data_IF_093244774335
#
_entry.id   IF_093244774335
#
_cell.length_a   1.000
_cell.length_b   1.000
_cell.length_c   1.000
_cell.angle_alpha   90.00
_cell.angle_beta   90.00
_cell.angle_gamma   90.00
#
_symmetry.space_group_name_H-M   'P 1'
#
loop_
_entity.id
_entity.type
_entity.pdbx_description
1 polymer ?
#
# COMPACT_ATOMS: atom_id res chain seq x y z
N UNK A 1 -21.27 -11.03 -44.33
CA UNK A 1 -22.58 -10.23 -44.45
C UNK A 1 -22.77 -9.43 -42.83
N UNK A 2 -23.62 -8.45 -43.41
CA UNK A 2 -23.76 -7.88 -42.43
C UNK A 2 -23.09 -7.10 -40.94
N UNK A 3 -22.84 -6.10 -40.92
CA UNK A 3 -22.24 -5.02 -39.83
C UNK A 3 -23.94 -4.91 -38.96
N UNK A 4 -24.29 -4.71 -37.81
CA UNK A 4 -24.97 -3.48 -37.22
C UNK A 4 -24.26 -2.78 -36.40
N UNK A 5 -24.17 -1.62 -36.61
CA UNK A 5 -23.58 -0.39 -35.90
C UNK A 5 -24.79 0.00 -35.00
N UNK A 6 -24.49 -0.48 -33.47
CA UNK A 6 -25.40 0.46 -32.66
C UNK A 6 -24.65 2.04 -32.26
N UNK A 7 -25.61 3.24 -32.65
CA UNK A 7 -24.96 4.34 -32.21
C UNK A 7 -25.69 4.89 -31.01
N UNK A 8 -25.44 4.90 -29.73
CA UNK A 8 -25.87 5.42 -28.44
C UNK A 8 -26.46 7.21 -28.66
N UNK A 9 -26.68 7.66 -28.44
CA UNK A 9 -27.23 9.20 -28.34
C UNK A 9 -26.97 9.81 -27.00
N UNK A 10 -26.05 10.61 -26.44
CA UNK A 10 -25.45 11.54 -25.56
C UNK A 10 -26.63 12.58 -25.34
N UNK A 11 -27.43 12.79 -24.38
CA UNK A 11 -28.02 14.05 -24.24
C UNK A 11 -28.17 14.31 -22.71
N UNK A 12 -27.25 15.52 -23.08
CA UNK A 12 -26.43 17.21 -22.51
C UNK A 12 -27.98 17.50 -21.55
N UNK A 13 -27.95 17.45 -20.17
CA UNK A 13 -28.52 18.34 -19.56
C UNK A 13 -28.20 19.43 -18.88
N UNK A 14 -28.25 20.88 -19.73
CA UNK A 14 -27.94 22.08 -19.23
C UNK A 14 -28.20 22.33 -17.69
N UNK A 15 -28.31 22.42 -16.78
CA UNK A 15 -28.54 23.63 -15.23
C UNK A 15 -28.31 24.92 -15.15
N UNK A 16 -29.68 25.60 -15.74
CA UNK A 16 -29.01 27.25 -15.44
C UNK A 16 -29.25 27.36 -14.01
N UNK A 17 -28.23 28.45 -13.63
CA UNK A 17 -28.18 28.78 -12.36
C UNK A 17 -28.87 29.94 -12.35
N UNK A 18 -30.10 30.51 -11.32
CA UNK A 18 -30.35 31.71 -11.29
C UNK A 18 -29.47 32.17 -10.00
N UNK A 19 -28.97 33.69 -10.25
CA UNK A 19 -28.91 34.52 -9.04
C UNK A 19 -29.79 35.39 -8.85
N UNK A 20 -29.97 35.68 -7.11
CA UNK A 20 -30.71 36.57 -7.43
C UNK A 20 -29.62 37.70 -5.71
N UNK A 21 -29.69 38.65 -5.78
CA UNK A 21 -28.74 39.19 -4.94
C UNK A 21 -30.16 40.21 -4.21
N UNK A 22 -29.43 40.82 -2.92
CA UNK A 22 -30.06 41.95 -2.01
C UNK A 22 -29.52 41.47 -0.74
N UNK A 23 -28.79 42.33 -0.13
CA UNK A 23 -28.53 43.80 0.58
C UNK A 23 -28.77 44.11 1.56
N UNK A 24 -27.63 44.38 2.45
CA UNK A 24 -27.89 45.29 3.79
C UNK A 24 -27.30 44.63 5.12
N UNK A 25 -26.23 45.47 5.62
CA UNK A 25 -25.80 46.06 6.53
C UNK A 25 -26.25 46.66 7.85
N UNK A 26 -26.80 46.29 9.31
CA UNK A 26 -25.67 47.47 9.38
C UNK A 26 -24.99 46.61 10.64
N UNK A 27 -24.05 47.56 11.00
CA UNK A 27 -22.86 47.36 12.38
C UNK A 27 -23.42 47.58 13.90
N UNK A 28 -23.34 47.51 15.10
CA UNK A 28 -23.12 48.25 16.12
C UNK A 28 -21.95 47.62 16.80
N UNK A 29 -20.80 48.51 17.12
CA UNK A 29 -20.38 49.47 18.42
C UNK A 29 -20.37 48.19 19.56
N UNK A 30 -18.39 48.32 20.11
CA UNK A 30 -18.45 47.97 21.31
C UNK A 30 -18.36 49.14 22.01
N UNK A 31 -18.66 48.52 23.62
CA UNK A 31 -18.22 49.53 24.36
C UNK A 31 -17.08 48.65 25.16
N UNK A 32 -16.46 49.32 26.14
CA UNK A 32 -15.04 49.40 26.43
C UNK A 32 -14.50 48.19 27.89
N UNK A 33 -12.92 48.69 28.23
CA UNK A 33 -12.55 47.58 28.65
C UNK A 33 -12.96 47.96 30.45
N UNK A 34 -12.93 46.73 30.95
CA UNK A 34 -12.26 46.58 32.68
C UNK A 34 -10.90 45.99 32.89
N UNK A 35 -10.39 46.18 33.73
CA UNK A 35 -9.50 45.46 33.70
C UNK A 35 -9.04 45.62 35.53
N UNK A 36 -8.62 45.63 36.12
CA UNK A 36 -8.44 43.68 36.61
C UNK A 36 -8.56 42.97 37.58
N UNK A 37 -7.94 42.01 38.02
CA UNK A 37 -7.75 41.43 39.63
C UNK A 37 -6.88 39.82 39.23
N UNK A 38 -5.20 40.84 39.63
CA UNK A 38 -4.21 39.89 40.22
C UNK A 38 -4.67 38.08 40.69
N UNK A 39 -4.53 37.47 39.96
CA UNK A 39 -4.30 36.15 40.59
C UNK A 39 -3.14 35.59 40.37
N UNK A 40 -2.80 34.53 41.85
CA UNK A 40 -1.45 34.47 42.14
C UNK A 40 -1.51 33.17 40.97
N UNK A 41 -0.11 32.62 40.63
CA UNK A 41 -0.47 31.50 40.10
C UNK A 41 -0.06 29.98 40.87
N UNK A 42 -1.22 29.51 40.73
CA UNK A 42 -1.61 27.77 41.41
C UNK A 42 -0.73 26.94 40.97
N UNK A 43 0.45 26.24 41.49
CA UNK A 43 1.47 25.20 41.01
C UNK A 43 0.65 24.14 39.92
N UNK A 44 1.36 23.98 38.94
CA UNK A 44 1.05 23.16 38.04
C UNK A 44 1.36 21.69 38.51
N UNK A 45 0.10 21.51 38.23
CA UNK A 45 0.31 19.61 38.42
C UNK A 45 1.02 19.30 37.59
N UNK A 46 1.67 18.35 37.85
CA UNK A 46 2.40 17.27 36.26
C UNK A 46 1.65 16.76 35.36
N UNK A 47 1.59 16.74 34.13
CA UNK A 47 0.80 16.09 33.31
C UNK A 47 0.42 14.78 33.29
N UNK A 48 -0.73 14.47 33.89
CA UNK A 48 -1.26 13.35 33.48
C UNK A 48 -0.83 12.02 32.37
N UNK A 49 0.04 11.21 32.63
CA UNK A 49 0.30 9.83 31.64
C UNK A 49 -0.75 9.37 31.02
N UNK A 50 -0.40 9.76 29.24
CA UNK A 50 -1.43 9.48 29.18
C UNK A 50 -2.41 8.04 29.26
N UNK A 51 -3.59 7.63 29.33
CA UNK A 51 -4.23 6.97 29.62
C UNK A 51 -3.99 5.84 29.33
N UNK A 52 -3.31 4.78 29.43
CA UNK A 52 -3.21 3.39 28.92
C UNK A 52 -4.78 3.07 28.12
N UNK A 53 -5.25 3.14 27.06
CA UNK A 53 -5.98 2.40 26.52
C UNK A 53 -6.37 0.79 27.11
N UNK A 54 -7.17 0.10 27.47
CA UNK A 54 -6.89 -1.24 27.62
C UNK A 54 -6.99 -1.69 26.13
N UNK A 55 -5.54 -2.31 25.80
CA UNK A 55 -5.04 -3.41 24.81
C UNK A 55 -7.08 -4.38 24.90
N UNK A 56 -8.04 -3.88 23.73
CA UNK A 56 -9.49 -4.71 23.69
C UNK A 56 -8.41 -5.99 23.16
N UNK A 57 -8.77 -6.84 24.14
CA UNK A 57 -7.99 -8.36 23.95
C UNK A 57 -9.02 -9.24 22.79
N UNK A 58 -8.61 -9.27 22.00
CA UNK A 58 -9.46 -9.87 20.88
C UNK A 58 -10.03 -11.36 21.11
N UNK A 59 -10.79 -11.93 20.24
CA UNK A 59 -11.18 -13.41 20.45
C UNK A 59 -10.12 -14.46 21.04
N UNK A 60 -10.35 -14.81 22.16
CA UNK A 60 -9.85 -15.88 22.78
C UNK A 60 -9.70 -17.35 22.21
N UNK A 61 -10.59 -17.48 21.45
CA UNK A 61 -11.06 -18.41 20.72
C UNK A 61 -11.97 -18.27 19.10
N UNK A 62 -11.74 -19.32 18.24
CA UNK A 62 -12.46 -19.30 17.05
C UNK A 62 -13.68 -19.39 17.18
N UNK A 63 -15.10 -19.21 17.15
CA UNK A 63 -15.99 -19.61 17.90
C UNK A 63 -16.56 -20.09 15.50
N UNK A 64 -17.81 -20.67 15.40
CA UNK A 64 -18.65 -21.06 14.25
C UNK A 64 -18.57 -19.22 13.52
N UNK A 65 -18.82 -19.35 12.29
CA UNK A 65 -18.59 -18.10 11.23
C UNK A 65 -19.94 -17.50 11.44
N UNK A 66 -20.01 -16.33 11.31
CA UNK A 66 -21.37 -15.52 11.44
C UNK A 66 -21.60 -15.62 9.67
N UNK A 67 -21.29 -16.56 9.19
CA UNK A 67 -22.19 -17.16 7.75
C UNK A 67 -22.03 -15.63 6.52
N UNK A 68 -21.44 -14.38 7.14
CA UNK A 68 -20.87 -13.37 6.10
C UNK A 68 -18.82 -12.98 6.28
N UNK A 69 -18.43 -12.29 5.92
CA UNK A 69 -17.34 -11.30 5.37
C UNK A 69 -17.19 -10.77 4.92
N UNK A 70 -17.25 -9.23 5.23
CA UNK A 70 -16.95 -8.02 4.53
C UNK A 70 -15.39 -7.66 4.38
N UNK A 71 -14.91 -7.66 3.17
CA UNK A 71 -13.36 -7.19 2.99
C UNK A 71 -13.23 -5.95 2.03
N UNK A 72 -12.08 -5.77 2.70
CA UNK A 72 -11.32 -4.41 1.85
C UNK A 72 -9.96 -5.26 1.20
N UNK A 73 -9.52 -4.94 0.02
CA UNK A 73 -8.60 -5.64 -0.31
C UNK A 73 -7.72 -5.25 -1.43
N UNK A 74 -6.68 -5.25 -2.17
CA UNK A 74 -6.18 -4.91 -3.18
C UNK A 74 -7.19 -5.53 -4.62
N UNK A 75 -7.17 -5.02 -5.46
CA UNK A 75 -7.11 -6.22 -6.63
C UNK A 75 -6.67 -6.98 -7.00
N UNK A 76 -7.01 -8.27 -7.23
CA UNK A 76 -6.65 -9.85 -7.40
C UNK A 76 -6.29 -10.49 -6.09
N UNK A 77 -6.79 -10.09 -5.21
CA UNK A 77 -6.47 -10.99 -3.63
C UNK A 77 -7.81 -11.58 -3.24
N UNK A 78 -8.72 -11.64 -3.45
CA UNK A 78 -10.33 -12.05 -2.80
C UNK A 78 -10.86 -12.36 -4.06
N UNK A 79 -10.16 -13.67 -4.79
CA UNK A 79 -11.02 -14.02 -6.69
C UNK A 79 -11.99 -15.78 -6.31
N UNK A 80 -13.02 -15.44 -6.60
CA UNK A 80 -13.97 -16.86 -6.78
C UNK A 80 -15.04 -16.18 -5.75
N UNK A 81 -16.03 -16.86 -5.60
CA UNK A 81 -16.95 -16.76 -5.13
C UNK A 81 -17.85 -16.17 -5.56
N UNK A 82 -19.05 -15.48 -5.47
CA UNK A 82 -19.98 -14.85 -5.43
C UNK A 82 -20.18 -13.50 -5.57
N UNK A 83 -18.65 -13.05 -4.33
CA UNK A 83 -18.73 -11.36 -4.01
C UNK A 83 -17.09 -11.31 -4.06
N UNK A 84 -16.42 -12.18 -4.47
CA UNK A 84 -15.30 -12.30 -4.45
C UNK A 84 -15.13 -11.53 -6.52
N UNK A 85 -14.23 -11.22 -6.74
CA UNK A 85 -13.29 -10.72 -7.73
C UNK A 85 -13.67 -12.11 -8.92
N UNK A 86 -13.86 -11.32 -10.51
CA UNK A 86 -14.17 -13.02 -11.07
C UNK A 86 -13.38 -12.89 -12.11
N UNK A 87 -12.05 -14.04 -11.85
CA UNK A 87 -11.55 -14.36 -12.79
C UNK A 87 -11.41 -15.61 -13.67
N UNK A 88 -11.01 -15.98 -14.53
CA UNK A 88 -11.22 -16.89 -15.84
C UNK A 88 -9.92 -18.17 -15.15
N UNK A 89 -10.59 -19.22 -14.46
CA UNK A 89 -9.44 -20.20 -14.06
C UNK A 89 -9.14 -19.93 -12.38
N UNK A 90 -9.48 -19.00 -12.05
CA UNK A 90 -9.20 -19.09 -10.58
C UNK A 90 -10.11 -18.77 -9.65
N UNK A 91 -10.20 -19.46 -8.47
CA UNK A 91 -11.23 -19.72 -7.50
C UNK A 91 -10.61 -19.54 -6.44
N UNK A 92 -10.05 -19.07 -5.27
CA UNK A 92 -9.71 -19.52 -3.60
C UNK A 92 -10.98 -19.10 -2.75
N UNK A 93 -11.97 -18.17 -3.26
CA UNK A 93 -12.87 -18.01 -2.34
C UNK A 93 -13.84 -19.12 -2.27
N UNK A 94 -14.44 -19.52 -3.79
CA UNK A 94 -15.75 -20.97 -3.05
C UNK A 94 -15.36 -21.63 -2.05
N UNK A 95 -13.80 -22.15 -1.99
CA UNK A 95 -13.45 -23.53 -1.23
C UNK A 95 -13.73 -22.33 0.07
N UNK A 96 -13.46 -21.41 0.59
CA UNK A 96 -13.43 -20.88 1.80
C UNK A 96 -15.07 -20.58 2.29
N UNK A 97 -15.37 -20.31 1.16
CA UNK A 97 -16.86 -20.47 1.77
C UNK A 97 -17.50 -22.00 2.53
N UNK A 98 -17.20 -22.69 1.21
CA UNK A 98 -17.88 -23.69 1.21
C UNK A 98 -17.27 -24.49 2.36
N UNK A 99 -15.74 -24.73 3.59
CA UNK A 99 -15.67 -25.06 4.60
C UNK A 99 -15.98 -23.96 5.59
N UNK A 100 -16.52 -22.84 5.81
CA UNK A 100 -16.04 -21.87 6.76
C UNK A 100 -17.89 -21.64 7.02
N UNK A 101 -18.60 -21.60 5.92
CA UNK A 101 -19.98 -21.46 5.91
C UNK A 101 -19.98 -19.82 6.15
N UNK A 102 -18.56 -19.12 5.70
CA UNK A 102 -18.32 -17.61 5.67
C UNK A 102 -18.56 -17.06 4.21
N UNK A 103 -19.78 -16.45 3.42
CA UNK A 103 -19.89 -15.77 2.42
C UNK A 103 -19.21 -14.41 2.57
N UNK A 104 -17.91 -14.30 1.45
CA UNK A 104 -17.25 -13.44 1.44
C UNK A 104 -17.75 -12.08 0.39
N UNK A 105 -17.41 -11.09 0.53
CA UNK A 105 -17.63 -9.78 -0.38
C UNK A 105 -16.69 -8.92 -0.22
N UNK A 106 -16.36 -8.43 -1.45
CA UNK A 106 -14.95 -7.76 -1.52
C UNK A 106 -15.03 -6.20 -1.71
N UNK A 107 -14.90 -5.18 -1.29
CA UNK A 107 -14.54 -3.94 -1.82
C UNK A 107 -12.67 -3.82 -2.71
N UNK A 108 -12.60 -3.57 -3.44
CA UNK A 108 -11.37 -3.40 -4.08
C UNK A 108 -10.80 -1.85 -3.57
N UNK A 109 -10.01 -1.80 -2.82
CA UNK A 109 -9.41 -0.88 -2.60
C UNK A 109 -8.85 0.11 -3.91
N UNK A 110 -8.86 1.55 -4.13
CA UNK A 110 -8.31 2.29 -5.40
C UNK A 110 -6.91 2.50 -4.91
N UNK A 111 -6.05 2.80 -3.79
CA UNK A 111 -5.20 2.95 -2.77
C UNK A 111 -5.25 3.05 -1.18
N UNK A 112 -4.15 2.99 -0.80
CA UNK A 112 -3.90 2.61 0.70
C UNK A 112 -4.61 3.26 1.55
N UNK A 113 -5.16 5.25 1.11
CA UNK A 113 -5.45 6.14 1.54
C UNK A 113 -7.23 6.02 1.75
N UNK A 114 -7.69 5.60 0.52
CA UNK A 114 -9.04 4.74 0.03
C UNK A 114 -9.50 4.24 1.23
N UNK A 115 -8.46 3.04 1.25
CA UNK A 115 -8.85 1.65 1.92
C UNK A 115 -8.67 1.86 3.92
N UNK A 116 -7.84 3.12 3.71
CA UNK A 116 -7.71 3.87 5.35
C UNK A 116 -9.34 4.35 5.77
N UNK A 117 -10.04 5.40 4.67
CA UNK A 117 -11.36 5.91 4.68
C UNK A 117 -12.67 4.79 4.76
N UNK A 118 -12.18 3.46 3.66
CA UNK A 118 -13.50 2.46 3.71
C UNK A 118 -13.48 1.50 5.37
N UNK A 119 -12.28 1.84 6.19
CA UNK A 119 -12.45 1.15 7.13
C UNK A 119 -12.75 1.78 8.35
N UNK A 120 -12.86 3.15 8.31
CA UNK A 120 -12.92 3.93 9.19
C UNK A 120 -14.72 3.92 9.27
N UNK A 121 -15.47 3.54 8.74
CA UNK A 121 -16.47 3.40 8.06
C UNK A 121 -17.06 2.28 8.83
N UNK A 122 -16.38 1.50 9.42
CA UNK A 122 -16.66 0.27 10.37
C UNK A 122 -18.03 -0.50 9.57
N UNK A 123 -18.35 -0.59 7.92
CA UNK A 123 -18.94 -1.75 7.58
C UNK A 123 -18.27 -2.61 7.38
N UNK A 124 -16.96 -2.62 7.13
CA UNK A 124 -15.90 -4.00 6.84
C UNK A 124 -15.34 -4.36 7.90
N UNK A 125 -15.10 -6.23 7.89
CA UNK A 125 -14.29 -6.51 9.24
C UNK A 125 -13.05 -7.07 8.80
N UNK A 126 -12.78 -6.78 7.83
CA UNK A 126 -11.22 -6.74 7.85
C UNK A 126 -10.71 -5.96 6.49
N UNK A 127 -9.74 -5.86 6.26
CA UNK A 127 -8.47 -5.33 5.28
C UNK A 127 -7.16 -5.87 5.06
N UNK A 128 -6.92 -5.78 3.70
CA UNK A 128 -5.54 -6.79 2.96
C UNK A 128 -5.11 -4.87 3.32
N UNK A 129 -4.01 -4.52 3.62
CA UNK A 129 -3.34 -3.21 3.56
C UNK A 129 -1.79 -2.98 3.57
N UNK A 130 -1.22 -2.43 2.64
CA UNK A 130 0.14 -2.34 2.57
C UNK A 130 0.84 -1.28 3.56
N UNK A 131 2.06 -1.25 4.28
CA UNK A 131 2.64 -1.00 5.22
C UNK A 131 2.51 0.86 5.69
N UNK A 132 2.51 1.42 4.76
CA UNK A 132 2.03 3.05 3.84
C UNK A 132 1.03 3.03 4.87
N UNK A 133 -0.03 1.98 5.05
CA UNK A 133 -1.74 2.81 5.58
C UNK A 133 -1.75 1.97 6.65
N UNK A 134 -0.71 0.55 7.22
CA UNK A 134 -1.18 -0.06 8.45
C UNK A 134 -1.29 0.89 9.85
N UNK A 135 0.05 1.44 9.82
CA UNK A 135 0.01 2.24 11.10
C UNK A 135 -0.98 3.55 11.03
N UNK A 136 -1.43 4.01 10.17
CA UNK A 136 -2.63 4.58 10.39
C UNK A 136 -4.02 4.20 11.27
N UNK A 137 -3.88 2.99 10.23
CA UNK A 137 -4.88 2.31 10.98
C UNK A 137 -5.08 2.00 12.40
N UNK A 138 -4.16 1.45 12.77
CA UNK A 138 -3.58 1.12 13.94
C UNK A 138 -3.96 2.41 15.01
N UNK A 139 -2.81 3.86 14.38
CA UNK A 139 -3.25 4.70 15.24
C UNK A 139 -4.85 5.72 15.00
N UNK A 140 -5.49 5.40 14.25
CA UNK A 140 -6.74 5.41 14.06
C UNK A 140 -8.01 5.00 14.89
N UNK A 141 -7.42 3.19 15.83
CA UNK A 141 -7.87 2.74 16.49
C UNK A 141 -8.95 1.68 15.21
N UNK A 142 -8.91 2.01 13.96
CA UNK A 142 -9.77 1.36 12.63
C UNK A 142 -9.26 0.01 13.29
N UNK A 143 -8.42 -0.81 13.51
CA UNK A 143 -8.21 -2.15 13.76
C UNK A 143 -7.72 -2.18 14.96
N UNK A 144 -8.22 -4.02 15.49
CA UNK A 144 -7.59 -4.37 16.12
C UNK A 144 -6.51 -5.44 16.37
N UNK A 145 -5.89 -5.85 17.75
CA UNK A 145 -4.63 -6.68 18.08
C UNK A 145 -4.91 -7.60 17.17
N UNK A 146 -3.97 -8.40 16.70
CA UNK A 146 -4.65 -9.68 16.16
C UNK A 146 -3.80 -11.00 17.25
N UNK A 147 -4.81 -12.18 17.95
CA UNK A 147 -4.34 -13.22 18.28
C UNK A 147 -3.92 -14.32 17.58
N UNK A 148 -2.20 -14.51 17.31
CA UNK A 148 -1.84 -15.30 16.30
C UNK A 148 -1.96 -16.67 16.68
N UNK A 149 -2.30 -17.12 18.43
CA UNK A 149 -2.22 -18.65 18.62
C UNK A 149 -3.75 -19.00 17.94
N UNK A 150 -4.42 -17.85 17.80
CA UNK A 150 -6.01 -17.87 16.61
C UNK A 150 -6.09 -18.53 15.51
N UNK A 151 -4.29 -18.60 14.84
CA UNK A 151 -4.58 -18.45 13.29
C UNK A 151 -3.22 -19.99 13.36
N UNK A 152 -3.32 -21.18 13.23
CA UNK A 152 -2.67 -21.97 12.86
C UNK A 152 -1.55 -22.43 12.23
N UNK A 153 -2.11 -21.44 10.64
CA UNK A 153 -0.94 -21.45 9.80
C UNK A 153 0.18 -20.23 9.95
N UNK A 154 0.00 -19.15 10.98
CA UNK A 154 0.55 -18.29 11.16
C UNK A 154 2.42 -18.80 11.91
N UNK A 155 2.16 -20.02 12.05
CA UNK A 155 3.18 -20.43 12.98
C UNK A 155 4.37 -20.87 11.78
N UNK A 156 4.03 -21.18 10.52
CA UNK A 156 4.84 -21.61 8.96
C UNK A 156 5.37 -20.50 8.48
N UNK A 157 4.51 -19.00 8.76
CA UNK A 157 4.83 -18.29 7.91
C UNK A 157 6.72 -18.03 8.38
N UNK A 158 7.90 -17.58 7.45
CA UNK A 158 8.78 -17.60 7.29
C UNK A 158 9.05 -15.88 8.09
N UNK A 159 10.06 -16.48 9.47
CA UNK A 159 10.68 -15.23 10.48
C UNK A 159 10.76 -13.94 10.16
N UNK A 160 11.01 -13.60 8.60
CA UNK A 160 11.43 -12.67 8.15
C UNK A 160 9.97 -11.27 7.64
N UNK A 161 8.99 -12.30 7.30
CA UNK A 161 7.50 -11.73 7.54
C UNK A 161 6.99 -11.19 8.80
N UNK A 162 7.53 -11.62 9.84
CA UNK A 162 6.55 -11.47 11.79
C UNK A 162 6.76 -10.38 12.22
N UNK A 163 6.35 -10.19 12.69
CA UNK A 163 6.38 -8.59 13.59
C UNK A 163 7.06 -7.52 13.49
N UNK A 164 6.64 -6.83 12.30
CA UNK A 164 7.27 -5.90 11.74
C UNK A 164 7.07 -4.70 11.76
N UNK A 165 7.61 -3.92 12.15
CA UNK A 165 7.62 -2.35 12.45
C UNK A 165 6.33 -1.18 11.81
N UNK A 166 6.09 -1.89 10.40
CA UNK A 166 4.70 -1.28 9.90
C UNK A 166 3.39 -2.30 10.08
N UNK A 167 3.63 -3.02 11.18
CA UNK A 167 2.31 -3.31 11.48
C UNK A 167 2.13 -4.51 13.04
N UNK A 168 3.09 -3.56 13.82
CA UNK A 168 3.43 -3.73 15.10
C UNK A 168 4.12 -3.02 16.03
N UNK A 169 2.35 -2.57 17.00
CA UNK A 169 3.37 -1.73 17.55
C UNK A 169 3.69 -1.71 19.02
N UNK A 170 4.41 -1.05 19.80
CA UNK A 170 4.55 -1.61 21.47
C UNK A 170 4.57 -3.30 21.66
N UNK A 171 5.18 -4.09 20.46
CA UNK A 171 5.33 -5.41 20.69
C UNK A 171 3.90 -6.06 20.60
N UNK A 172 2.65 -5.36 20.04
CA UNK A 172 1.61 -5.94 19.63
C UNK A 172 1.42 -5.83 18.04
N UNK A 173 1.56 -6.90 17.79
CA UNK A 173 0.68 -7.35 16.02
C UNK A 173 -0.41 -7.13 15.44
N UNK A 174 -0.92 -6.60 14.65
CA UNK A 174 -2.10 -6.21 14.31
C UNK A 174 -2.42 -6.84 12.67
N UNK A 175 -1.24 -7.61 11.99
CA UNK A 175 -1.55 -7.81 11.12
C UNK A 175 -0.89 -8.94 10.47
N UNK A 176 -1.33 -10.01 9.66
CA UNK A 176 -1.04 -11.05 9.41
C UNK A 176 -0.57 -11.39 7.43
N UNK A 177 0.79 -11.46 7.68
CA UNK A 177 1.33 -11.37 6.45
C UNK A 177 0.74 -12.27 5.25
N UNK A 178 0.16 -11.56 3.82
CA UNK A 178 0.06 -12.02 2.82
C UNK A 178 0.77 -13.08 1.82
N UNK A 179 1.92 -12.04 1.47
CA UNK A 179 3.46 -12.19 0.50
C UNK A 179 3.84 -11.02 0.74
N UNK A 180 5.16 -10.81 -0.62
CA UNK A 180 5.84 -9.97 -0.48
C UNK A 180 6.43 -9.73 -1.64
N UNK A 181 6.71 -8.14 -2.03
CA UNK A 181 7.22 -8.03 -3.44
C UNK A 181 8.54 -7.30 -2.96
N UNK A 182 9.26 -6.77 -4.10
CA UNK A 182 10.33 -5.76 -3.94
C UNK A 182 9.50 -5.01 -5.59
N UNK A 183 9.39 -3.28 -5.20
CA UNK A 183 9.65 -2.30 -6.38
C UNK A 183 10.44 -2.62 -7.15
N UNK A 184 10.39 -3.40 -8.85
CA UNK A 184 11.35 -3.62 -9.51
C UNK A 184 11.70 -2.69 -10.28
N UNK A 185 12.99 -2.16 -10.91
CA UNK A 185 13.34 -1.42 -12.01
C UNK A 185 12.92 -2.15 -13.57
N UNK A 186 11.61 -2.14 -14.16
CA UNK A 186 11.58 -2.73 -15.29
C UNK A 186 11.65 -1.64 -16.73
N UNK A 187 11.99 -2.61 -17.53
CA UNK A 187 12.53 -1.73 -18.86
C UNK A 187 12.38 -2.36 -19.75
N UNK A 188 11.97 -1.89 -21.05
CA UNK A 188 11.86 -2.54 -22.37
C UNK A 188 13.33 -2.60 -23.00
N UNK A 189 13.56 -3.54 -23.09
CA UNK A 189 15.34 -3.76 -23.62
C UNK A 189 15.14 -4.10 -25.27
N UNK A 190 14.26 -3.45 -25.70
CA UNK A 190 14.41 -2.85 -27.31
C UNK A 190 14.81 -1.40 -27.56
N UNK A 191 14.03 -0.81 -26.10
CA UNK A 191 14.72 1.03 -26.10
C UNK A 191 15.94 0.97 -24.64
N UNK A 192 15.83 0.25 -23.90
CA UNK A 192 17.24 0.15 -22.46
C UNK A 192 18.04 -0.97 -23.36
N UNK A 193 18.81 -0.27 -24.28
CA UNK A 193 19.45 -1.96 -24.78
C UNK A 193 21.20 -2.26 -23.60
N UNK A 194 21.11 -1.29 -22.67
CA UNK A 194 21.65 -1.71 -21.63
C UNK A 194 21.35 -1.78 -20.59
N UNK A 195 21.58 -3.25 -20.08
CA UNK A 195 20.62 -3.48 -18.70
C UNK A 195 20.73 -2.49 -17.69
N UNK A 196 19.91 -1.69 -16.65
CA UNK A 196 20.44 -0.87 -15.87
C UNK A 196 20.79 -1.99 -14.98
N UNK A 197 21.82 -1.32 -13.60
CA UNK A 197 22.07 -1.73 -12.46
C UNK A 197 21.56 -0.52 -11.32
N UNK A 198 20.98 0.43 -12.08
CA UNK A 198 20.90 1.26 -10.84
C UNK A 198 19.72 2.26 -11.28
N UNK A 199 18.69 2.92 -10.24
CA UNK A 199 18.29 3.65 -10.21
C UNK A 199 18.02 5.15 -10.79
N UNK A 200 19.17 5.30 -10.78
CA UNK A 200 19.93 6.53 -11.73
C UNK A 200 18.95 6.54 -13.06
N UNK A 201 18.91 5.73 -13.80
CA UNK A 201 17.81 6.11 -15.21
C UNK A 201 16.68 6.21 -14.98
N UNK A 202 15.78 6.86 -13.96
CA UNK A 202 15.06 7.10 -13.49
C UNK A 202 15.25 8.16 -12.86
N UNK A 203 16.23 8.41 -12.05
CA UNK A 203 16.16 9.88 -10.86
C UNK A 203 17.11 11.05 -11.78
N UNK A 204 18.15 10.56 -12.69
CA UNK A 204 19.39 11.97 -12.99
C UNK A 204 18.76 12.24 -14.38
N UNK A 205 19.18 13.41 -14.33
CA UNK A 205 18.65 14.49 -14.91
C UNK A 205 19.32 14.51 -16.44
N UNK A 206 20.23 13.77 -16.39
CA UNK A 206 20.99 13.14 -18.01
C UNK A 206 20.52 11.93 -18.28
N UNK A 207 19.71 11.29 -17.91
CA UNK A 207 18.92 9.99 -18.19
C UNK A 207 18.59 10.01 -19.82
N UNK A 208 18.89 9.18 -20.71
CA UNK A 208 18.45 9.46 -21.83
C UNK A 208 17.00 8.76 -22.61
N UNK A 209 16.04 8.33 -21.44
CA UNK A 209 15.33 7.76 -21.45
C UNK A 209 13.96 9.24 -21.13
N UNK A 210 14.33 10.27 -21.08
CA UNK A 210 13.33 11.57 -20.74
C UNK A 210 11.98 10.94 -22.24
N UNK A 211 10.59 11.61 -21.50
CA UNK A 211 9.90 11.44 -22.06
C UNK A 211 9.10 9.67 -22.01
N UNK A 212 10.30 8.68 -21.19
CA UNK A 212 9.56 7.20 -21.60
C UNK A 212 9.99 7.03 -19.98
N UNK A 213 9.81 7.83 -18.57
CA UNK A 213 10.39 6.99 -17.65
C UNK A 213 8.65 7.07 -17.20
N UNK A 214 8.57 5.89 -16.40
CA UNK A 214 7.51 6.26 -15.43
C UNK A 214 7.70 5.94 -13.59
N UNK A 215 6.63 5.89 -13.02
CA UNK A 215 6.72 5.49 -11.63
C UNK A 215 4.92 5.44 -10.91
N UNK A 216 5.12 5.02 -9.89
CA UNK A 216 3.41 4.77 -9.52
C UNK A 216 3.06 6.44 -9.01
N UNK A 217 1.76 7.23 -9.04
CA UNK A 217 0.89 8.18 -8.77
C UNK A 217 0.83 8.52 -6.95
N UNK A 218 2.00 7.78 -6.48
CA UNK A 218 1.46 8.39 -4.92
C UNK A 218 2.60 8.29 -4.08
N UNK A 219 2.21 9.36 -2.83
CA UNK A 219 3.10 9.60 -1.97
C UNK A 219 4.29 8.74 -1.49
N UNK A 220 3.83 7.91 -1.03
CA UNK A 220 5.09 6.97 -0.56
C UNK A 220 6.34 6.38 -1.57
N UNK A 221 5.55 7.22 -2.55
CA UNK A 221 7.10 6.84 -3.94
C UNK A 221 8.15 8.00 -3.27
N UNK A 222 7.77 9.53 -2.50
CA UNK A 222 8.93 9.68 -2.07
C UNK A 222 9.85 8.88 -1.30
N UNK A 223 9.88 8.01 -1.01
CA UNK A 223 10.58 7.01 0.05
C UNK A 223 11.91 6.32 -1.27
N UNK A 224 11.09 5.93 -2.56
CA UNK A 224 12.32 5.65 -3.62
C UNK A 224 13.27 6.28 -3.63
N UNK A 225 12.74 7.93 -3.71
CA UNK A 225 14.12 9.20 -3.99
C UNK A 225 14.56 9.33 -2.70
N UNK A 226 14.33 8.94 -1.65
CA UNK A 226 14.92 8.97 -0.52
C UNK A 226 16.16 7.84 -0.13
N UNK A 227 15.40 6.34 -0.85
CA UNK A 227 16.44 5.42 -0.62
C UNK A 227 17.33 5.79 -2.01
N UNK A 228 17.24 6.49 -3.07
CA UNK A 228 18.36 6.65 -4.08
C UNK A 228 19.08 7.89 -3.66
N UNK A 229 18.80 8.77 -2.79
CA UNK A 229 19.40 9.66 -2.10
C UNK A 229 20.50 9.26 -0.89
N UNK A 230 19.90 8.19 0.32
CA UNK A 230 20.98 7.35 0.96
C UNK A 230 22.21 6.62 0.53
N UNK A 231 21.62 6.19 -0.91
CA UNK A 231 23.15 5.37 -1.36
C UNK A 231 23.68 6.68 -2.36
N UNK A 232 23.20 7.62 -2.40
CA UNK A 232 24.09 8.74 -3.36
C UNK A 232 24.08 10.16 -2.88
N UNK A 233 23.80 10.32 -2.05
CA UNK A 233 24.18 11.75 -1.03
C UNK A 233 24.46 11.29 0.14
N UNK A 234 25.45 10.69 0.77
CA UNK A 234 25.58 10.12 2.13
C UNK A 234 25.92 11.49 3.53
N UNK A 235 25.99 12.51 2.35
CA UNK A 235 25.93 13.99 3.67
C UNK A 235 24.27 14.36 3.91
N UNK A 236 23.66 13.91 3.11
CA UNK A 236 22.25 14.11 3.72
C UNK A 236 21.43 13.13 5.29
N UNK A 237 22.37 12.17 4.99
CA UNK A 237 22.75 11.22 6.55
C UNK A 237 21.22 10.42 6.66
N UNK A 238 20.06 10.03 5.57
CA UNK A 238 19.22 8.94 5.33
C UNK A 238 19.79 8.41 5.93
N UNK A 239 18.60 7.48 7.24
CA UNK A 239 19.61 5.92 7.22
C UNK A 239 18.07 4.97 7.56
N UNK A 240 16.67 5.65 7.64
CA UNK A 240 15.11 5.02 6.97
C UNK A 240 14.68 5.89 5.66
N UNK A 241 14.66 5.49 4.86
CA UNK A 241 13.84 6.21 3.82
C UNK A 241 12.32 6.56 3.69
N UNK A 242 11.58 5.86 5.12
CA UNK A 242 10.49 6.87 5.94
C UNK A 242 10.50 7.53 6.74
N UNK A 243 11.65 7.72 7.43
CA UNK A 243 12.19 8.56 8.56
C UNK A 243 12.48 9.64 8.05
N UNK A 244 12.06 10.67 7.27
CA UNK A 244 12.85 12.14 6.90
C UNK A 244 12.32 13.29 7.43
N UNK A 245 13.10 13.66 8.09
CA UNK A 245 13.20 15.37 8.55
C UNK A 245 12.97 16.10 7.24
N UNK A 246 12.74 16.82 7.73
CA UNK A 246 12.55 18.19 6.63
C UNK A 246 13.38 18.67 5.68
N UNK A 247 14.54 18.54 5.82
CA UNK A 247 15.83 18.75 5.14
C UNK A 247 16.13 17.80 3.95
N UNK A 248 15.72 16.12 4.81
CA UNK A 248 15.71 15.06 3.99
C UNK A 248 14.42 14.85 3.07
N UNK A 249 13.42 15.28 3.24
CA UNK A 249 11.99 15.93 2.35
C UNK A 249 12.43 16.52 1.06
N UNK A 250 12.54 17.73 1.62
CA UNK A 250 13.11 18.79 1.06
C UNK A 250 14.04 17.96 -0.35
N UNK A 251 14.98 17.41 0.37
CA UNK A 251 15.84 16.97 -0.88
C UNK A 251 15.63 15.73 -1.83
N UNK A 252 14.68 14.91 -1.04
CA UNK A 252 13.56 14.12 -2.06
C UNK A 252 13.28 14.58 -3.06
N UNK A 253 11.99 15.42 -2.97
CA UNK A 253 11.26 16.48 -2.91
C UNK A 253 11.94 17.39 -4.67
N UNK A 254 13.00 18.10 -3.72
CA UNK A 254 14.15 18.43 -5.24
C UNK A 254 14.20 17.23 -6.55
N UNK A 255 14.87 15.87 -5.98
CA UNK A 255 15.01 15.02 -6.79
C UNK A 255 13.85 14.79 -7.86
N UNK A 256 12.87 14.49 -7.32
CA UNK A 256 11.47 14.04 -7.75
C UNK A 256 10.91 15.55 -8.77
N UNK A 257 11.11 16.65 -8.53
CA UNK A 257 10.93 17.50 -9.52
C UNK A 257 11.73 17.92 -11.05
N UNK A 258 13.13 17.00 -10.74
CA UNK A 258 13.82 16.97 -11.54
C UNK A 258 13.32 16.16 -12.36
N UNK A 259 13.40 14.61 -11.85
CA UNK A 259 12.42 13.24 -11.95
C UNK A 259 11.28 13.63 -13.42
N UNK A 260 10.32 14.19 -12.91
CA UNK A 260 8.82 14.70 -13.00
C UNK A 260 9.70 14.94 -14.82
N UNK A 261 10.81 16.14 -14.71
CA UNK A 261 11.30 16.61 -16.42
C UNK A 261 11.68 15.19 -17.24
N UNK A 262 11.70 13.98 -16.80
CA UNK A 262 11.80 12.91 -17.73
C UNK A 262 10.79 11.94 -17.71
N UNK A 263 9.53 11.89 -16.65
CA UNK A 263 8.49 11.29 -16.75
C UNK A 263 7.54 11.28 -17.84
N UNK A 264 6.87 10.54 -18.51
CA UNK A 264 5.75 10.60 -19.35
C UNK A 264 4.93 10.04 -18.69
N UNK A 265 4.51 9.81 -17.77
CA UNK A 265 3.49 9.72 -16.62
C UNK A 265 3.52 8.65 -15.97
N UNK A 266 2.95 9.36 -14.54
CA UNK A 266 3.11 8.74 -13.25
C UNK A 266 1.46 7.70 -13.50
N UNK A 267 1.61 6.39 -13.29
CA UNK A 267 0.87 5.90 -13.46
C UNK A 267 0.02 5.35 -11.55
N UNK A 268 -1.65 5.31 -11.59
CA UNK A 268 -2.43 5.21 -10.63
C UNK A 268 -2.89 3.63 -10.28
N UNK A 269 -2.37 2.83 -11.81
CA UNK A 269 -3.33 1.16 -11.23
C UNK A 269 -2.26 0.56 -12.47
N UNK A 270 -1.90 -0.81 -12.19
CA UNK A 270 -1.09 -1.69 -12.81
C UNK A 270 -1.49 -1.75 -14.03
N UNK A 271 -2.50 -1.38 -14.74
CA UNK A 271 -2.84 -1.87 -15.75
C UNK A 271 -2.70 -0.28 -16.73
N UNK A 272 -2.90 0.92 -16.21
CA UNK A 272 -2.21 2.15 -16.90
C UNK A 272 -0.35 2.05 -16.88
N UNK A 273 0.22 1.49 -16.19
CA UNK A 273 1.72 1.09 -16.74
C UNK A 273 1.65 0.09 -17.64
N UNK A 274 1.36 -1.13 -18.05
CA UNK A 274 0.66 -2.30 -18.74
C UNK A 274 0.57 -1.69 -19.92
N UNK A 275 -0.53 -0.99 -20.28
CA UNK A 275 -1.25 -0.33 -21.30
C UNK A 275 0.34 0.46 -21.73
N UNK A 276 0.94 1.52 -20.48
CA UNK A 276 1.95 2.29 -21.27
C UNK A 276 2.71 1.79 -21.81
N UNK A 277 3.64 0.99 -21.24
CA UNK A 277 4.68 -0.19 -22.05
C UNK A 277 4.11 -0.81 -23.53
N UNK A 278 3.03 -1.56 -23.39
CA UNK A 278 2.34 -2.21 -24.34
C UNK A 278 2.52 -1.28 -25.62
N UNK A 279 2.14 -0.13 -25.46
CA UNK A 279 1.98 1.41 -26.63
C UNK A 279 3.26 1.64 -27.09
N UNK A 280 4.35 1.37 -25.97
CA UNK A 280 5.43 2.42 -25.95
C UNK A 280 5.61 3.80 -25.84
N UNK A 281 4.69 4.19 -24.78
CA UNK A 281 4.61 5.46 -24.12
C UNK A 281 5.34 5.57 -22.99
N UNK A 282 5.81 4.07 -22.40
CA UNK A 282 6.72 4.09 -21.55
C UNK A 282 8.18 3.35 -21.42
N UNK A 283 9.32 3.25 -20.74
CA UNK A 283 9.99 2.25 -21.64
C UNK A 283 11.17 1.91 -20.08
N UNK A 284 11.48 2.90 -19.30
CA UNK A 284 12.02 2.34 -18.36
C UNK A 284 10.68 2.81 -16.39
N UNK A 285 10.87 2.49 -15.43
CA UNK A 285 10.23 2.65 -14.59
C UNK A 285 10.12 1.81 -13.10
N UNK A 286 9.39 2.44 -12.03
CA UNK A 286 9.12 1.61 -10.90
C UNK A 286 8.46 0.90 -11.44
N UNK A 287 7.98 -0.55 -11.16
CA UNK A 287 7.17 -1.85 -11.13
C UNK A 287 6.64 -2.38 -10.12
N UNK A 288 5.58 -3.18 -10.30
CA UNK A 288 5.77 -4.71 -9.75
C UNK A 288 5.96 -5.78 -10.49
N UNK A 289 6.52 -7.05 -9.80
CA UNK A 289 6.42 -7.99 -10.75
C UNK A 289 5.21 -8.63 -11.85
N UNK A 290 3.81 -8.13 -11.02
CA UNK A 290 3.20 -8.45 -11.69
C UNK A 290 2.73 -8.10 -12.78
N UNK A 291 3.05 -6.39 -13.37
CA UNK A 291 2.92 -5.63 -14.50
C UNK A 291 4.04 -6.44 -15.28
N UNK A 292 5.37 -7.12 -14.87
CA UNK A 292 6.04 -7.09 -15.62
C UNK A 292 5.96 -8.57 -16.39
N UNK A 293 5.19 -9.66 -15.37
CA UNK A 293 4.70 -11.31 -15.65
C UNK A 293 3.21 -10.54 -16.38
N UNK A 294 2.49 -10.05 -16.82
CA UNK A 294 1.60 -9.86 -17.61
C UNK A 294 1.91 -9.62 -18.86
N UNK A 295 3.09 -8.60 -19.10
CA UNK A 295 3.34 -7.42 -20.03
C UNK A 295 3.82 -9.37 -20.98
N UNK A 296 4.99 -9.67 -20.19
CA UNK A 296 5.37 -11.07 -21.02
C UNK A 296 4.64 -11.92 -21.18
N UNK A 297 3.65 -12.50 -20.56
CA UNK A 297 2.82 -13.44 -20.64
C UNK A 297 2.50 -13.43 -22.54
N UNK A 298 1.33 -14.11 -22.79
CA UNK A 298 0.59 -14.04 -24.25
C UNK A 298 1.10 -13.61 -24.99
N UNK A 299 2.47 -13.75 -25.44
CA UNK A 299 2.94 -12.84 -27.15
C UNK A 299 2.94 -11.57 -26.84
N UNK A 300 2.91 -10.60 -25.71
CA UNK A 300 2.78 -9.29 -25.42
C UNK A 300 4.34 -9.01 -25.90
N UNK A 301 4.37 -7.46 -25.09
CA UNK A 301 5.79 -6.99 -25.07
C UNK A 301 6.26 -7.63 -24.40
N UNK A 302 7.89 -8.04 -25.06
CA UNK A 302 8.85 -8.48 -23.88
C UNK A 302 9.57 -7.00 -22.59
N UNK A 303 9.38 -7.35 -21.43
CA UNK A 303 9.76 -6.37 -20.41
C UNK A 303 11.14 -7.18 -20.01
N UNK A 304 12.39 -6.38 -19.34
CA UNK A 304 12.94 -7.36 -18.37
C UNK A 304 12.30 -6.71 -17.09
N UNK A 305 13.20 -6.64 -15.56
CA UNK A 305 13.45 -5.98 -14.81
C UNK A 305 14.22 -6.46 -13.56
N UNK A 306 14.80 -5.56 -12.58
CA UNK A 306 15.91 -6.07 -11.98
C UNK A 306 15.82 -4.54 -10.46
N UNK A 307 16.17 -5.59 -9.40
CA UNK A 307 16.60 -5.12 -8.18
C UNK A 307 17.49 -3.93 -8.49
N UNK A 308 17.81 -2.62 -8.23
CA UNK A 308 19.38 -2.29 -8.85
C UNK A 308 19.74 -2.15 -7.58
N UNK A 309 21.29 -1.52 -7.43
CA UNK A 309 22.40 -1.67 -6.54
C UNK A 309 22.24 -0.89 -4.91
N UNK A 310 21.06 0.44 -5.36
CA UNK A 310 20.74 0.67 -4.39
C UNK A 310 20.04 0.16 -3.27
N UNK A 311 19.52 -1.03 -3.80
CA UNK A 311 18.21 -1.28 -3.19
C UNK A 311 16.97 -1.09 -3.75
N UNK A 312 16.02 -1.37 -2.96
CA UNK A 312 14.55 -1.51 -3.89
C UNK A 312 13.16 -0.99 -2.40
N UNK A 313 12.27 0.14 -2.76
CA UNK A 313 11.56 -0.26 -1.59
C UNK A 313 10.85 -1.39 -1.97
N UNK A 314 9.64 -1.96 -0.94
CA UNK A 314 8.81 -2.88 -1.31
C UNK A 314 7.40 -3.02 -0.59
N UNK A 315 6.76 -4.24 -0.42
CA UNK A 315 5.76 -4.32 0.15
C UNK A 315 5.54 -5.35 0.74
N UNK A 316 4.82 -5.93 1.69
CA UNK A 316 4.70 -6.99 2.43
C UNK A 316 3.02 -7.05 3.20
N UNK A 317 1.78 -6.55 2.19
CA UNK A 317 1.04 -6.49 2.62
C UNK A 317 0.31 -7.63 3.69
N UNK A 318 -0.62 -6.84 4.64
CA UNK A 318 -1.05 -7.98 5.57
C UNK A 318 -2.58 -7.18 5.81
N UNK A 319 -3.25 -8.94 6.39
CA UNK A 319 -4.86 -8.93 7.02
C UNK A 319 -4.82 -8.04 8.15
N UNK A 320 -5.93 -7.72 8.06
CA UNK A 320 -5.92 -6.73 9.78
C UNK A 320 -7.73 -6.96 9.97
N UNK A 321 -7.48 -7.19 11.32
CA UNK A 321 -9.02 -7.07 11.54
C UNK A 321 -9.76 -6.03 11.92
N UNK A 322 -10.88 -5.33 11.69
CA UNK A 322 -11.51 -4.34 12.08
C UNK A 322 -11.92 -4.49 13.22
N UNK A 323 -11.25 -3.07 14.42
CA UNK A 323 -12.07 -2.93 15.51
C UNK A 323 -13.09 -3.12 16.17
N UNK A 324 -14.02 -2.85 14.73
CA UNK A 324 -15.58 -2.80 14.69
C UNK A 324 -16.41 -4.18 13.80
N UNK A 325 -15.65 -5.02 13.53
CA UNK A 325 -16.00 -6.42 12.77
C UNK A 325 -16.78 -6.60 13.78
N UNK A 326 -17.97 -7.29 12.55
CA UNK A 326 -19.26 -7.81 12.88
C UNK A 326 -19.28 -9.49 12.16
N UNK A 327 -18.30 -9.61 12.31
CA UNK A 327 -17.94 -10.99 11.44
C UNK A 327 -16.80 -11.62 12.07
N UNK A 328 -15.86 -11.31 13.67
CA UNK A 328 -14.43 -11.35 13.87
C UNK A 328 -14.17 -13.24 13.49
N UNK A 329 -15.09 -13.89 13.87
CA UNK A 329 -14.68 -15.17 13.30
C UNK A 329 -14.03 -15.89 12.03
N UNK A 330 -15.11 -15.48 11.28
CA UNK A 330 -15.01 -15.42 9.88
C UNK A 330 -13.47 -14.91 9.48
N UNK A 331 -13.34 -13.55 10.20
CA UNK A 331 -12.32 -12.97 9.32
C UNK A 331 -10.74 -13.44 10.48
N UNK A 332 -11.15 -13.91 11.36
CA UNK A 332 -9.76 -14.96 11.72
C UNK A 332 -9.57 -16.35 10.78
N UNK A 333 -10.65 -17.12 10.70
CA UNK A 333 -11.19 -18.42 9.46
C UNK A 333 -9.94 -17.86 8.23
N UNK A 334 -10.72 -16.91 7.58
CA UNK A 334 -9.88 -15.74 6.52
C UNK A 334 -8.92 -15.92 6.60
N UNK A 335 -7.92 -14.99 7.68
CA UNK A 335 -7.01 -15.20 7.62
C UNK A 335 -5.86 -15.99 8.15
N UNK A 336 -6.39 -17.07 8.85
CA UNK A 336 -5.51 -18.72 8.41
C UNK A 336 -5.87 -19.18 7.22
N UNK A 337 -6.49 -19.19 6.76
CA UNK A 337 -6.85 -19.93 5.49
C UNK A 337 -6.06 -19.36 4.40
N UNK A 338 -6.57 -18.02 4.22
CA UNK A 338 -5.38 -16.88 2.88
C UNK A 338 -4.01 -17.05 3.05
N UNK A 339 -3.74 -17.86 4.03
CA UNK A 339 -1.57 -18.07 4.54
C UNK A 339 -1.71 -19.45 4.36
N UNK A 340 -2.52 -20.43 4.04
CA UNK A 340 -2.50 -22.01 4.35
C UNK A 340 -1.82 -22.27 3.29
N UNK A 341 -1.08 -23.11 2.77
CA UNK A 341 -0.05 -23.70 1.44
C UNK A 341 -0.95 -23.85 0.46
N UNK A 342 -2.20 -24.05 -0.10
CA UNK A 342 -2.72 -23.93 -1.57
C UNK A 342 -3.49 -22.67 -1.28
N UNK A 343 -4.40 -22.03 -1.07
CA UNK A 343 -4.81 -20.58 -1.19
C UNK A 343 -3.50 -19.67 -0.75
N UNK A 344 -2.60 -19.26 -0.30
CA UNK A 344 -1.61 -18.44 -0.49
C UNK A 344 -0.88 -18.66 -2.04
N UNK A 345 -0.33 -20.27 -2.34
CA UNK A 345 -0.03 -20.59 -3.65
C UNK A 345 -0.52 -20.05 -4.86
N UNK A 346 -1.99 -19.80 -4.41
CA UNK A 346 -3.32 -19.80 -5.57
C UNK A 346 -3.22 -18.27 -6.52
N UNK A 347 -3.14 -17.10 -4.78
CA UNK A 347 -3.11 -15.92 -4.94
C UNK A 347 -1.89 -15.48 -5.24
N UNK A 348 -0.96 -15.90 -4.70
CA UNK A 348 0.25 -15.53 -4.72
C UNK A 348 1.08 -15.82 -6.60
N UNK A 349 0.71 -17.18 -7.02
CA UNK A 349 1.42 -17.31 -8.66
C UNK A 349 0.16 -16.29 -9.63
N UNK A 350 -1.15 -16.33 -8.64
CA UNK A 350 -2.02 -15.26 -9.62
C UNK A 350 -1.49 -13.86 -9.70
N UNK A 351 -1.27 -13.55 -8.34
CA UNK A 351 -0.85 -11.77 -8.43
C UNK A 351 0.95 -11.59 -8.65
N UNK A 352 1.69 -12.51 -8.81
CA UNK A 352 2.98 -12.39 -8.68
C UNK A 352 4.17 -11.74 -7.52
N UNK A 353 3.59 -12.61 -6.64
CA UNK A 353 4.36 -12.21 -5.37
C UNK A 353 5.31 -13.93 -4.41
N UNK A 354 6.05 -13.62 -3.82
CA UNK A 354 6.72 -14.63 -3.08
C UNK A 354 5.91 -14.69 -1.76
N UNK A 355 5.15 -16.02 -1.90
CA UNK A 355 4.23 -17.12 -0.74
C UNK A 355 5.35 -17.06 0.43
N UNK A 356 4.66 -16.93 1.23
CA UNK A 356 4.92 -16.62 2.76
C UNK A 356 5.19 -17.97 3.59
N UNK A 357 5.15 -19.05 3.16
CA UNK A 357 6.15 -20.53 3.55
C UNK A 357 6.63 -20.90 2.30
N UNK A 358 7.23 -22.21 3.27
CA UNK A 358 7.41 -22.76 2.49
C UNK A 358 6.45 -24.31 2.10
N UNK A 359 5.50 -24.65 2.47
CA UNK A 359 4.70 -25.13 2.56
C UNK A 359 3.85 -24.56 1.25
N UNK A 360 3.87 -23.28 1.38
CA UNK A 360 3.07 -22.39 -0.09
C UNK A 360 3.72 -22.26 -1.04
N UNK A 361 5.27 -22.34 -1.09
CA UNK A 361 6.23 -22.70 -1.91
C UNK A 361 5.90 -23.81 -2.34
N UNK A 362 6.20 -24.55 -1.96
CA UNK A 362 5.73 -26.17 -2.49
C UNK A 362 4.59 -26.76 -3.31
N UNK A 363 3.52 -25.70 -3.27
CA UNK A 363 2.06 -26.13 -3.64
C UNK A 363 2.43 -24.75 -4.90
N UNK A 364 2.91 -23.90 -4.68
CA UNK A 364 3.01 -22.64 -5.88
C UNK A 364 4.30 -23.47 -6.88
N UNK A 365 5.25 -24.03 -7.06
CA UNK A 365 5.55 -24.81 -7.48
C UNK A 365 5.41 -26.15 -8.23
N UNK A 366 4.07 -27.08 -7.92
CA UNK A 366 2.85 -27.46 -8.71
C UNK A 366 2.37 -26.74 -9.63
N UNK A 367 2.15 -25.42 -9.50
CA UNK A 367 1.22 -24.74 -10.45
C UNK A 367 2.33 -23.96 -11.60
N UNK A 368 3.51 -22.98 -11.56
CA UNK A 368 4.58 -22.52 -11.86
C UNK A 368 5.69 -23.11 -11.34
N UNK A 369 6.18 -24.14 -11.70
CA UNK A 369 8.02 -24.68 -11.65
C UNK A 369 8.54 -23.27 -11.14
N UNK A 370 9.63 -23.25 -10.64
CA UNK A 370 10.29 -22.18 -10.30
C UNK A 370 9.82 -20.58 -9.90
N UNK A 371 8.62 -20.43 -9.59
CA UNK A 371 7.92 -19.57 -9.03
C UNK A 371 8.37 -18.86 -8.01
N UNK A 372 9.14 -19.92 -6.73
CA UNK A 372 9.43 -19.16 -5.55
C UNK A 372 10.97 -18.97 -5.90
N UNK A 373 11.85 -19.29 -6.23
CA UNK A 373 13.26 -18.85 -7.02
C UNK A 373 12.93 -17.78 -7.81
N UNK A 374 12.22 -17.69 -8.25
CA UNK A 374 11.80 -16.17 -9.67
C UNK A 374 11.42 -14.74 -7.96
N UNK A 375 10.96 -15.27 -7.09
CA UNK A 375 10.14 -14.44 -6.47
C UNK A 375 10.98 -14.13 -5.49
N UNK A 376 12.39 -14.71 -5.36
CA UNK A 376 13.10 -14.88 -3.97
C UNK A 376 12.36 -15.34 -2.23
N UNK A 377 11.25 -16.02 -2.88
CA UNK A 377 10.62 -16.47 -1.23
C UNK A 377 11.35 -16.85 -0.37
N UNK A 378 12.45 -17.21 -0.59
CA UNK A 378 13.38 -18.15 0.52
C UNK A 378 14.36 -17.43 0.60
N UNK A 379 14.83 -16.54 -0.03
CA UNK A 379 16.06 -15.33 -0.24
C UNK A 379 15.89 -14.08 0.67
N UNK A 380 16.70 -14.39 1.68
CA UNK A 380 16.39 -13.28 2.93
C UNK A 380 17.91 -12.16 2.39
N UNK A 381 18.42 -12.57 1.70
CA UNK A 381 19.80 -11.64 1.35
C UNK A 381 19.23 -10.83 0.22
N UNK A 382 18.46 -11.65 -0.50
CA UNK A 382 17.63 -10.42 -1.33
C UNK A 382 16.54 -9.48 -1.06
N UNK A 383 16.04 -9.73 0.40
CA UNK A 383 15.44 -8.58 0.58
C UNK A 383 15.78 -7.81 1.99
N UNK A 384 17.20 -8.16 2.20
CA UNK A 384 18.00 -7.60 3.15
C UNK A 384 17.83 -5.79 3.00
N UNK A 385 18.28 -5.37 1.79
CA UNK A 385 17.96 -4.28 1.21
C UNK A 385 16.82 -3.54 0.48
N UNK A 386 15.41 -4.30 0.88
CA UNK A 386 14.46 -3.93 0.78
C UNK A 386 13.68 -3.59 1.72
N UNK A 387 13.37 -1.98 1.81
CA UNK A 387 12.83 -1.40 2.42
C UNK A 387 11.26 -1.59 1.98
N UNK A 388 10.43 -2.06 2.83
CA UNK A 388 9.26 -2.61 3.02
C UNK A 388 8.49 -1.29 3.52
N UNK A 389 7.42 -1.00 2.95
CA UNK A 389 6.70 0.28 2.65
C UNK A 389 6.12 0.62 3.93
N UNK A 390 6.37 1.92 4.77
CA UNK A 390 5.99 1.85 6.36
C UNK A 390 5.63 3.49 6.50
N UNK A 391 3.94 3.54 7.27
CA UNK A 391 4.07 5.00 7.62
C UNK A 391 4.63 6.00 8.47
N UNK A 392 5.01 6.97 7.49
CA UNK A 392 5.44 8.01 7.73
C UNK A 392 5.23 9.05 8.62
N UNK A 393 6.25 8.98 9.82
CA UNK A 393 5.34 9.22 11.31
C UNK A 393 5.91 10.53 11.76
N UNK A 394 5.48 11.73 12.58
CA UNK A 394 6.43 12.59 13.20
C UNK A 394 7.17 12.25 14.57
N UNK A 395 7.10 11.28 14.84
CA UNK A 395 8.32 10.63 15.71
C UNK A 395 9.17 9.79 14.35
N UNK A 396 10.09 9.85 14.38
CA UNK A 396 11.23 9.05 13.63
C UNK A 396 11.07 7.56 13.52
N UNK A 397 10.57 6.57 12.71
CA UNK A 397 10.70 5.44 12.68
C UNK A 397 12.45 4.95 13.38
N UNK A 398 13.41 5.61 12.87
CA UNK A 398 14.65 5.61 13.09
C UNK A 398 15.26 5.89 14.45
N UNK A 399 14.17 6.27 15.48
CA UNK A 399 14.67 6.15 17.06
C UNK A 399 15.53 7.96 17.17
N UNK A 400 15.23 9.08 15.45
CA UNK A 400 15.64 10.22 16.39
C UNK A 400 14.66 11.36 16.83
N UNK A 401 13.39 10.61 17.53
CA UNK A 401 12.45 11.44 18.22
C UNK A 401 11.49 12.18 17.37
N UNK A 402 11.17 13.08 17.26
CA UNK A 402 9.58 13.81 16.55
C UNK A 402 10.43 14.86 15.99
N UNK A 403 11.15 14.25 15.13
CA UNK A 403 11.94 15.36 14.31
C UNK A 403 11.40 14.98 12.17
N UNK A 404 10.92 14.01 12.35
CA UNK A 404 10.50 13.44 11.36
C UNK A 404 9.07 14.17 10.61
N UNK A 405 8.88 13.94 9.10
CA UNK A 405 7.38 14.46 8.97
C UNK A 405 6.76 13.26 8.54
N UNK A 406 5.68 13.32 8.75
CA UNK A 406 4.39 12.63 8.75
C UNK A 406 4.02 12.43 7.29
N UNK A 407 3.10 11.16 7.08
CA UNK A 407 2.29 10.76 5.84
C UNK A 407 1.30 12.57 5.00
N UNK A 408 0.89 13.30 5.81
CA UNK A 408 0.28 14.14 5.24
C UNK A 408 1.07 15.34 4.83
N UNK A 409 2.50 15.51 5.26
CA UNK A 409 3.36 16.20 4.74
C UNK A 409 4.06 15.69 3.61
N UNK A 410 4.04 14.72 3.59
CA UNK A 410 4.53 14.08 1.86
C UNK A 410 3.08 14.14 0.93
N UNK A 411 2.20 14.02 1.26
CA UNK A 411 1.05 14.19 0.96
C UNK A 411 0.94 15.16 0.12
N UNK A 412 1.41 16.54 0.35
CA UNK A 412 1.05 17.59 0.06
C UNK A 412 2.42 17.89 -0.03
N UNK A 413 3.80 17.60 -0.32
CA UNK A 413 5.24 17.51 -1.07
C UNK A 413 4.95 16.56 -2.20
N UNK A 414 4.17 15.09 -2.23
CA UNK A 414 3.84 14.96 -3.47
C UNK A 414 2.99 15.37 -4.44
N UNK A 415 1.89 16.06 -4.20
CA UNK A 415 1.18 17.07 -4.48
C UNK A 415 1.72 17.83 -5.78
N UNK A 416 2.73 18.46 -4.89
CA UNK A 416 3.47 19.45 -5.13
C UNK A 416 4.35 19.40 -6.16
N UNK A 417 4.98 17.77 -6.26
CA UNK A 417 5.71 17.65 -7.17
C UNK A 417 4.98 17.62 -8.60
N UNK A 418 3.75 16.67 -8.84
CA UNK A 418 3.00 16.61 -9.89
C UNK A 418 2.04 17.03 -10.32
N UNK A 419 1.98 18.76 -9.54
CA UNK A 419 1.07 19.68 -10.14
C UNK A 419 -0.33 19.60 -9.65
N UNK A 420 -0.68 18.66 -8.65
CA UNK A 420 -2.33 19.08 -8.06
C UNK A 420 -2.71 18.49 -8.70
#
# INVERSE_FOLDING_TARGET
MQQRRFLTAFAVMAVAVSACSGGGTPQPSSPAASVPASVTPAGSAPPSAPASVPASSGPTAVGEGEGQLNLIAWAGYVVGGTGGEQVEGYDWVTPFEDASGCKVTVKVGLDSSNMVQLMKTGEYDGVSASGDATLRLIAGGDVAPVNFDLIPNYKDVFEGLKGKDYNTVNGVGYGVPHGRGANVLMYDPAVVTTKPDSWSVVFDADSPYKGKVTAYNYAIYVADAALYLMKTKPELAITNPYALDEKQLAAAVTLLKQQKTLVSKYWGTAQEEIDGFANGDMAVGTAWQYQVNTLNAAGGKKVEAVKPKEGATGWSDTWMVSSKAKHPNCMYKWMDYIISPKANADVTVYFGEAPVSDAACAEAEKQVPGHCDAFHAKDEAYFADVWYWNTPTKTCLDGRGDICTDFDTWTKAWTEVTGG
#
